data_IF_109921799881
#
_entry.id   IF_109921799881
#
_cell.length_a   1.000
_cell.length_b   1.000
_cell.length_c   1.000
_cell.angle_alpha   90.00
_cell.angle_beta   90.00
_cell.angle_gamma   90.00
#
_symmetry.space_group_name_H-M   'P 1'
#
loop_
_entity.id
_entity.type
_entity.pdbx_description
1 polymer ?
#
# COMPACT_ATOMS: atom_id res chain seq x y z
N UNK A 1 10.88 11.76 8.80
CA UNK A 1 9.46 11.74 9.29
C UNK A 1 9.25 12.16 7.78
N UNK A 2 7.88 11.89 7.35
CA UNK A 2 7.12 12.33 5.60
C UNK A 2 6.76 13.17 5.38
N UNK A 3 7.31 13.73 4.89
CA UNK A 3 7.26 15.15 4.42
C UNK A 3 6.30 15.28 2.64
N UNK A 4 6.32 14.50 1.90
CA UNK A 4 5.31 14.49 1.09
C UNK A 4 4.48 13.56 0.63
N UNK A 5 3.00 13.96 -0.11
CA UNK A 5 2.17 13.20 -0.45
C UNK A 5 2.67 11.55 -1.13
N UNK A 6 3.71 12.03 -2.04
CA UNK A 6 4.50 10.86 -2.89
C UNK A 6 5.18 9.92 -1.79
N UNK A 7 5.88 10.41 -0.84
CA UNK A 7 6.64 9.59 0.34
C UNK A 7 5.27 8.79 1.12
N UNK A 8 4.03 9.44 1.00
CA UNK A 8 3.19 9.01 2.30
C UNK A 8 2.89 7.97 1.03
N UNK A 9 2.55 7.79 0.16
CA UNK A 9 1.86 6.73 -0.68
C UNK A 9 2.36 5.70 -0.89
N UNK A 10 4.17 5.43 -1.07
CA UNK A 10 4.58 5.00 -1.19
C UNK A 10 4.92 4.14 -0.58
N UNK A 11 5.26 4.95 0.91
CA UNK A 11 5.38 3.74 2.30
C UNK A 11 3.85 2.75 2.53
N UNK A 12 2.53 3.56 1.72
CA UNK A 12 1.23 2.51 1.66
C UNK A 12 2.30 1.31 1.06
N UNK A 13 1.91 1.88 -0.16
CA UNK A 13 2.78 0.86 -0.96
C UNK A 13 3.58 -0.42 -0.67
N UNK A 14 4.54 -0.15 -0.43
CA UNK A 14 5.70 -0.35 0.12
C UNK A 14 5.47 -1.49 1.89
N UNK A 15 5.29 -0.67 2.42
CA UNK A 15 4.34 -1.75 3.72
C UNK A 15 3.83 -3.22 3.16
N UNK A 16 2.44 -3.19 2.30
CA UNK A 16 1.93 -4.06 1.69
C UNK A 16 2.59 -4.92 1.02
N UNK A 17 3.44 -4.13 -0.02
CA UNK A 17 4.29 -5.53 -1.14
C UNK A 17 5.53 -5.85 -0.59
N UNK A 18 5.72 -5.29 0.44
CA UNK A 18 7.50 -5.62 1.32
C UNK A 18 7.62 -7.00 1.36
N UNK A 19 6.97 -7.85 1.29
CA UNK A 19 6.66 -9.56 1.66
C UNK A 19 6.54 -10.16 0.33
N UNK A 20 5.86 -9.57 -1.08
CA UNK A 20 6.15 -9.96 -2.27
C UNK A 20 7.62 -9.74 -2.97
N UNK A 21 8.20 -8.36 -2.70
CA UNK A 21 9.44 -7.98 -3.03
C UNK A 21 10.25 -8.77 -2.73
N UNK A 22 10.68 -8.86 -1.47
CA UNK A 22 11.62 -10.14 -0.86
C UNK A 22 11.15 -11.92 -1.30
N UNK A 23 10.57 -11.78 -1.88
CA UNK A 23 9.54 -13.83 -2.66
C UNK A 23 9.42 -14.29 -1.47
N UNK A 24 9.25 -13.79 -0.06
CA UNK A 24 8.56 -14.41 0.97
C UNK A 24 6.81 -15.00 0.08
N UNK A 25 6.19 -14.10 -0.81
CA UNK A 25 4.43 -14.04 -1.32
C UNK A 25 4.58 -14.39 -2.39
N UNK A 26 3.95 -15.27 -3.72
CA UNK A 26 3.98 -14.18 -4.44
C UNK A 26 3.04 -13.47 -5.64
N UNK A 27 1.67 -13.19 -4.35
CA UNK A 27 1.08 -11.86 -4.56
C UNK A 27 1.72 -10.96 -3.02
N UNK A 28 1.44 -10.12 -3.03
CA UNK A 28 1.40 -9.25 -1.82
C UNK A 28 -0.03 -9.36 -0.62
N UNK A 29 -0.66 -9.66 -1.16
CA UNK A 29 -2.50 -10.58 -0.87
C UNK A 29 -1.83 -11.60 0.41
N UNK A 30 -0.74 -12.37 -0.45
CA UNK A 30 -0.92 -13.83 0.43
C UNK A 30 -0.01 -14.18 1.94
N UNK A 31 -0.03 -12.25 2.15
CA UNK A 31 1.39 -12.13 3.41
C UNK A 31 -0.32 -12.00 4.40
N UNK A 32 -0.27 -12.80 5.76
CA UNK A 32 -0.65 -12.75 6.61
C UNK A 32 -0.81 -11.66 7.71
N UNK A 33 0.46 -11.08 7.62
CA UNK A 33 0.42 -9.78 8.82
C UNK A 33 0.49 -9.06 8.14
N UNK A 34 -0.65 -8.45 6.75
CA UNK A 34 -0.76 -7.05 6.30
C UNK A 34 -2.17 -6.80 6.57
N UNK A 35 -1.96 -5.39 6.97
CA UNK A 35 -2.84 -4.69 7.37
C UNK A 35 -4.28 -4.29 5.98
N UNK A 36 -3.72 -4.69 4.91
CA UNK A 36 -4.70 -4.79 3.60
C UNK A 36 -5.74 -5.59 4.02
N UNK A 37 -5.31 -6.59 4.83
CA UNK A 37 -6.54 -7.25 4.96
C UNK A 37 -7.59 -6.77 5.81
N UNK A 38 -7.08 -6.19 6.85
CA UNK A 38 -7.96 -5.38 7.90
C UNK A 38 -8.93 -3.91 7.33
N UNK A 39 -8.13 -3.21 6.28
CA UNK A 39 -8.55 -2.03 5.60
C UNK A 39 -9.79 -2.33 4.82
N UNK A 40 -9.66 -3.52 3.87
CA UNK A 40 -10.62 -3.97 3.08
C UNK A 40 -11.42 -4.60 3.16
N UNK A 41 -11.51 -5.28 4.58
CA UNK A 41 -12.28 -6.01 4.97
C UNK A 41 -13.48 -5.02 5.84
N UNK A 42 -14.93 -5.90 6.03
CA UNK A 42 -15.77 -5.04 6.91
C UNK A 42 -16.02 -5.52 8.65
N UNK A 43 -14.68 -6.29 9.20
CA UNK A 43 -14.69 -5.97 10.22
C UNK A 43 -14.54 -5.07 10.93
N UNK A 44 -14.59 -5.15 12.35
CA UNK A 44 -14.00 -4.22 13.05
C UNK A 44 -12.72 -3.97 12.91
N UNK A 45 -12.12 -2.93 13.04
CA UNK A 45 -10.27 -2.93 13.33
C UNK A 45 -10.14 -1.47 13.94
N UNK A 46 -8.86 -1.34 14.08
CA UNK A 46 -7.85 -0.44 15.05
C UNK A 46 -7.71 0.65 14.23
N UNK A 47 -7.60 -0.07 12.81
CA UNK A 47 -7.09 1.24 11.73
C UNK A 47 -8.55 2.39 11.42
N UNK A 48 -7.79 3.88 11.69
CA UNK A 48 -8.88 4.44 10.78
C UNK A 48 -8.81 4.60 8.95
N UNK A 49 -9.57 3.42 8.98
CA UNK A 49 -9.76 3.45 7.24
C UNK A 49 -10.59 4.33 6.89
N UNK A 50 -11.43 5.53 7.37
CA UNK A 50 -12.07 6.51 6.25
C UNK A 50 -10.83 7.72 5.74
N UNK A 51 -9.53 7.84 7.42
CA UNK A 51 -8.67 8.68 6.88
C UNK A 51 -7.86 7.92 5.79
N UNK A 52 -7.60 6.60 5.25
CA UNK A 52 -6.89 5.81 4.46
C UNK A 52 -7.63 6.44 2.71
N UNK A 53 -9.06 5.89 3.40
CA UNK A 53 -10.03 5.84 1.63
C UNK A 53 -10.06 7.30 1.21
N UNK A 54 -10.59 8.19 2.69
CA UNK A 54 -10.51 9.73 2.29
C UNK A 54 -9.10 10.61 0.99
N UNK A 55 -7.79 10.08 1.76
CA UNK A 55 -6.50 10.29 1.43
C UNK A 55 -6.62 9.66 0.35
N UNK A 56 -7.18 8.69 -0.58
CA UNK A 56 -7.07 7.93 -1.67
C UNK A 56 -8.72 8.20 -2.66
N UNK A 57 -9.20 9.01 -1.89
CA UNK A 57 -10.45 9.43 -2.99
C UNK A 57 -11.71 8.46 -2.49
N UNK A 58 -11.45 6.75 -2.83
CA UNK A 58 -11.93 6.40 -1.87
C UNK A 58 -11.80 4.90 -1.55
N UNK A 59 -12.18 3.77 -1.28
CA UNK A 59 -11.75 2.68 -0.79
C UNK A 59 -11.43 1.94 -2.91
N UNK A 60 -12.26 2.02 -3.29
CA UNK A 60 -11.54 1.58 -4.48
C UNK A 60 -10.50 1.88 -5.29
N UNK A 61 -9.98 3.62 -5.06
CA UNK A 61 -8.89 3.87 -5.48
C UNK A 61 -7.80 3.60 -4.42
N UNK A 62 -8.15 3.48 -3.43
CA UNK A 62 -6.80 2.58 -2.93
C UNK A 62 -6.53 1.34 -3.18
N UNK A 63 -7.69 0.35 -4.01
CA UNK A 63 -7.63 -0.86 -4.37
C UNK A 63 -6.83 -0.84 -5.32
N UNK A 64 -7.20 0.27 -5.93
CA UNK A 64 -6.57 0.51 -7.49
C UNK A 64 -4.83 0.46 -7.58
N UNK A 65 -4.70 1.51 -6.81
CA UNK A 65 -3.45 1.64 -6.70
C UNK A 65 -2.55 0.67 -5.64
N UNK A 66 -2.99 -0.03 -5.36
CA UNK A 66 -2.27 -0.95 -4.80
C UNK A 66 -1.83 -2.50 -5.69
N UNK A 67 -3.03 -2.30 -6.58
CA UNK A 67 -2.94 -3.49 -7.76
C UNK A 67 -1.86 -3.12 -8.93
N UNK A 68 -1.96 -1.74 -9.34
CA UNK A 68 -1.35 -1.39 -10.52
C UNK A 68 0.40 -1.76 -10.49
N UNK A 69 0.48 -2.88 -11.13
CA UNK A 69 1.70 -3.33 -11.36
C UNK A 69 2.85 -2.66 -11.75
N UNK A 70 2.99 -1.10 -12.33
CA UNK A 70 3.67 -0.41 -13.07
C UNK A 70 4.61 0.52 -11.89
N UNK A 71 2.89 0.77 -10.88
CA UNK A 71 4.43 1.02 -8.90
C UNK A 71 5.38 0.91 -8.83
N UNK A 72 5.21 -0.54 -8.70
CA UNK A 72 6.75 -0.86 -8.62
C UNK A 72 8.08 -0.43 -8.93
N UNK A 73 7.94 -0.25 -10.66
CA UNK A 73 8.99 0.10 -11.24
C UNK A 73 9.15 1.47 -11.07
N UNK A 74 8.07 2.18 -10.94
CA UNK A 74 8.52 3.94 -10.48
C UNK A 74 8.86 4.24 -9.66
N UNK A 75 8.10 3.49 -8.27
CA UNK A 75 8.87 3.73 -6.90
C UNK A 75 10.75 3.39 -6.73
N UNK A 76 10.81 2.09 -7.42
CA UNK A 76 12.30 1.95 -8.03
C UNK A 76 13.02 3.23 -8.37
N UNK A 77 12.89 3.91 -9.27
CA UNK A 77 13.41 4.61 -9.89
C UNK A 77 13.21 5.84 -8.98
N UNK A 78 12.27 6.01 -8.33
CA UNK A 78 12.23 7.45 -7.81
C UNK A 78 13.53 7.04 -6.32
N UNK A 79 13.29 5.96 -5.56
CA UNK A 79 14.75 5.64 -4.82
C UNK A 79 16.18 5.96 -5.13
N UNK A 80 15.87 6.05 -6.91
CA UNK A 80 17.54 6.02 -7.06
C UNK A 80 17.85 7.43 -7.12
N UNK A 81 16.60 8.44 -6.90
CA UNK A 81 16.75 10.43 -7.22
C UNK A 81 16.97 10.78 -5.91
N UNK A 82 16.88 10.01 -4.91
CA UNK A 82 17.29 11.12 -3.69
C UNK A 82 18.29 10.37 -3.01
#
# INVERSE_FOLDING_TARGET
>A
MIKTETQFSYLQYYIHHNARKHGIVKKFQDHDWNSWHELISQKDTFLDRDFIFDYFGCKESFIAFHNDQQLSDKFEALKMEE
#
